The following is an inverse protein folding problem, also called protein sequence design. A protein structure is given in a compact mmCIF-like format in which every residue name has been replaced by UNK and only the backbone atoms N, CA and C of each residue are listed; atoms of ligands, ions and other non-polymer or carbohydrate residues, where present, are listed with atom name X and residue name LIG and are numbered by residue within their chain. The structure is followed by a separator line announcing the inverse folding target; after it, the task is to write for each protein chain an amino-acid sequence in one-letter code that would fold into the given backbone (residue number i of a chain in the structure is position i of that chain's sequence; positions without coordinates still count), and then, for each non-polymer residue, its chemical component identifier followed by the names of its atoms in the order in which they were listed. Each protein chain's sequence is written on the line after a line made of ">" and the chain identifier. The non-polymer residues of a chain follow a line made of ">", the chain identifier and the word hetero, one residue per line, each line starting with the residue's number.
data_IF_462942379045
#
_entry.id   IF_462942379045
#
_cell.length_a   1.000
_cell.length_b   1.000
_cell.length_c   1.000
_cell.angle_alpha   90.00
_cell.angle_beta   90.00
_cell.angle_gamma   90.00
#
_symmetry.space_group_name_H-M   'P 1'
#
loop_
_entity.id
_entity.type
_entity.pdbx_description
1 polymer ?
#
# COMPACT_ATOMS: atom_id res chain seq x y z
N UNK A 1 -16.55 16.93 0.89
CA UNK A 1 -15.01 15.49 0.67
C UNK A 1 -15.71 14.86 0.27
N UNK A 2 -15.58 14.31 -1.54
CA UNK A 2 -16.03 13.20 -1.68
C UNK A 2 -14.72 12.26 -1.59
N UNK A 3 -15.30 11.33 -0.96
CA UNK A 3 -15.00 9.82 -1.26
C UNK A 3 -14.33 9.10 -2.35
N UNK A 4 -13.23 8.74 -2.75
CA UNK A 4 -12.89 8.82 -4.44
C UNK A 4 -13.17 7.25 -4.13
N UNK A 5 -13.96 6.51 -4.72
CA UNK A 5 -14.16 5.31 -4.91
C UNK A 5 -13.02 4.15 -5.47
N UNK A 6 -12.34 3.66 -4.89
CA UNK A 6 -10.74 3.26 -4.69
C UNK A 6 -11.40 2.26 -6.60
N UNK A 7 -10.61 2.34 -7.74
CA UNK A 7 -10.85 1.84 -8.74
C UNK A 7 -10.79 -0.15 -8.43
N UNK A 8 -11.58 -0.52 -8.86
CA UNK A 8 -11.59 -2.33 -8.22
C UNK A 8 -10.27 -2.92 -8.47
N UNK A 9 -9.63 -1.96 -9.49
CA UNK A 9 -8.03 -2.85 -9.82
C UNK A 9 -6.98 -2.67 -8.47
N UNK A 10 -7.10 -1.73 -7.47
CA UNK A 10 -6.38 -1.65 -6.52
C UNK A 10 -7.07 -2.58 -5.66
N UNK A 11 -8.38 -2.39 -5.12
CA UNK A 11 -8.75 -3.78 -4.28
C UNK A 11 -8.28 -5.13 -4.82
N UNK A 12 -8.32 -5.15 -6.09
CA UNK A 12 -7.35 -6.91 -6.27
C UNK A 12 -6.31 -7.00 -5.96
N UNK A 13 -5.66 -5.82 -6.25
CA UNK A 13 -4.13 -5.90 -6.00
C UNK A 13 -3.26 -6.51 -4.54
N UNK A 14 -4.63 -5.57 -3.35
CA UNK A 14 -4.27 -5.80 -1.88
C UNK A 14 -5.19 -6.83 -1.53
N UNK A 15 -6.21 -8.03 -2.47
CA UNK A 15 -6.46 -8.95 -2.15
C UNK A 15 -5.84 -9.94 -2.57
N UNK A 16 -4.95 -9.82 -3.76
CA UNK A 16 -4.18 -10.22 -4.22
C UNK A 16 -2.54 -10.98 -3.32
N UNK A 17 -2.22 -9.42 -2.93
CA UNK A 17 -1.34 -9.39 -2.24
C UNK A 17 -1.63 -10.71 -0.47
N UNK A 18 -2.37 -9.94 -0.09
CA UNK A 18 -3.08 -10.77 0.97
C UNK A 18 -3.24 -12.17 1.19
N UNK A 19 -4.10 -12.85 0.45
CA UNK A 19 -4.01 -14.46 0.03
C UNK A 19 -3.09 -15.05 -0.49
N UNK A 20 -1.53 -14.40 -0.83
CA UNK A 20 -0.91 -15.26 -1.10
C UNK A 20 0.32 -15.57 0.07
N UNK A 21 0.61 -16.40 -0.06
CA UNK A 21 1.80 -17.34 1.48
C UNK A 21 3.02 -16.13 1.31
N UNK A 22 3.52 -15.92 2.71
CA UNK A 22 4.62 -15.30 2.78
C UNK A 22 5.93 -15.25 1.08
N UNK A 23 6.46 -16.17 1.30
CA UNK A 23 7.16 -16.54 0.34
C UNK A 23 6.74 -15.91 -1.79
N UNK A 24 5.78 -15.39 -1.62
CA UNK A 24 4.68 -15.66 -2.89
C UNK A 24 4.86 -14.10 -2.73
N UNK A 25 4.73 -13.47 -1.43
CA UNK A 25 4.04 -11.71 -1.02
C UNK A 25 5.98 -11.26 -1.49
N UNK A 26 6.51 -12.18 -0.95
CA UNK A 26 7.76 -11.48 -1.55
C UNK A 26 8.36 -11.37 -2.34
N UNK A 27 8.12 -12.24 -3.00
CA UNK A 27 8.37 -12.55 -4.76
C UNK A 27 7.71 -11.12 -5.74
N UNK A 28 6.41 -11.38 -5.40
CA UNK A 28 5.58 -10.15 -5.83
C UNK A 28 6.13 -8.66 -5.52
N UNK A 29 6.88 -8.67 -4.86
CA UNK A 29 7.39 -7.12 -3.82
C UNK A 29 8.60 -7.05 -4.77
N UNK A 30 9.50 -8.11 -5.00
CA UNK A 30 10.47 -8.20 -6.14
C UNK A 30 10.35 -7.42 -7.40
N UNK A 31 8.95 -8.44 -7.89
CA UNK A 31 8.81 -8.56 -9.52
C UNK A 31 8.03 -6.90 -9.42
N UNK A 32 7.62 -6.73 -8.51
CA UNK A 32 6.41 -5.47 -8.63
C UNK A 32 6.60 -4.62 -7.46
N UNK A 33 7.11 -4.53 -6.61
CA UNK A 33 6.75 -3.56 -5.53
C UNK A 33 6.35 -2.18 -5.42
N UNK A 34 6.95 -1.50 -6.17
CA UNK A 34 6.62 -0.08 -6.80
C UNK A 34 4.84 -0.23 -6.71
N UNK A 35 4.27 -0.79 -7.45
CA UNK A 35 3.18 -0.56 -7.81
C UNK A 35 2.25 -1.51 -6.44
N UNK A 36 2.80 -2.16 -6.13
CA UNK A 36 1.81 -2.45 -4.68
C UNK A 36 2.07 -1.28 -3.71
N UNK A 37 2.99 -0.70 -3.00
CA UNK A 37 3.27 0.42 -2.34
C UNK A 37 2.13 1.73 -2.63
N UNK A 38 2.14 1.82 -4.58
CA UNK A 38 1.29 2.96 -4.78
C UNK A 38 -0.12 2.47 -4.50
N UNK A 39 -0.57 1.32 -4.66
CA UNK A 39 -1.87 0.98 -4.36
C UNK A 39 -2.22 1.20 -2.89
N UNK A 40 -1.61 0.98 -1.82
CA UNK A 40 -1.48 0.93 0.15
C UNK A 40 -1.53 2.65 0.01
N UNK A 41 -0.45 3.49 -0.60
CA UNK A 41 -0.67 5.13 -0.43
C UNK A 41 -1.73 5.65 -1.06
N UNK A 42 -2.43 5.20 -2.27
CA UNK A 42 -3.53 5.75 -2.89
C UNK A 42 -5.23 5.24 -2.01
N UNK A 43 -4.55 3.93 -1.57
CA UNK A 43 -6.09 3.86 -1.06
C UNK A 43 -5.84 4.69 0.91
N UNK A 44 -4.90 5.12 1.59
CA UNK A 44 -4.40 5.55 2.22
C UNK A 44 -5.16 7.32 2.48
N UNK A 45 -5.03 7.30 0.83
CA UNK A 45 -5.24 8.94 0.21
C UNK A 45 -6.68 9.06 0.12
N UNK A 46 -7.19 7.97 -0.37
CA UNK A 46 -8.33 8.09 -1.03
C UNK A 46 -10.09 8.10 -0.31
N UNK A 47 -9.20 6.82 1.35
CA UNK A 47 -10.59 6.27 1.81
C UNK A 47 -10.10 6.84 3.17
N UNK A 48 -11.43 7.19 4.19
CA UNK A 48 -11.26 7.77 5.20
C UNK A 48 -12.06 6.61 6.73
N UNK A 49 -12.70 5.37 5.91
CA UNK A 49 -13.32 4.83 6.80
C UNK A 49 -11.89 3.88 7.63
N UNK A 50 -12.33 3.93 8.87
CA UNK A 50 -11.39 3.50 9.89
C UNK A 50 -10.91 2.05 9.63
N UNK A 51 -12.40 1.31 9.04
CA UNK A 51 -11.58 -0.46 9.22
C UNK A 51 -10.56 -1.03 7.98
N UNK A 52 -10.57 0.20 6.78
CA UNK A 52 -10.03 0.34 5.61
C UNK A 52 -8.25 0.71 5.92
N UNK A 53 -8.58 2.14 6.44
CA UNK A 53 -7.26 2.29 7.35
C UNK A 53 -6.13 1.40 7.79
N UNK A 54 -7.18 0.82 8.78
CA UNK A 54 -6.45 0.18 9.54
C UNK A 54 -5.94 -1.26 8.85
N UNK A 55 -6.68 -1.73 7.98
CA UNK A 55 -6.41 -2.77 7.15
C UNK A 55 -5.40 -2.66 6.21
N UNK A 56 -4.97 -1.59 5.41
CA UNK A 56 -3.85 -1.07 4.80
C UNK A 56 -2.87 -1.23 5.64
N UNK A 57 -3.01 -0.40 7.10
CA UNK A 57 -2.32 -0.07 7.86
C UNK A 57 -1.45 -1.56 8.13
N UNK A 58 -1.87 -2.65 8.67
CA UNK A 58 -1.53 -3.91 9.25
C UNK A 58 -0.82 -4.50 7.88
N UNK A 59 -1.21 -3.98 6.78
CA UNK A 59 -0.64 -5.41 5.77
C UNK A 59 0.70 -4.18 5.50
N UNK A 60 0.65 -2.90 5.62
CA UNK A 60 2.11 -2.44 5.38
C UNK A 60 3.17 -3.28 6.41
N UNK A 61 2.51 -3.01 8.18
CA UNK A 61 3.20 -3.62 9.02
C UNK A 61 3.84 -4.78 8.85
N UNK A 62 3.26 -6.04 8.41
CA UNK A 62 3.34 -7.14 8.15
C UNK A 62 4.36 -7.28 6.72
N UNK A 63 4.30 -6.39 6.11
CA UNK A 63 5.44 -6.35 4.92
C UNK A 63 6.85 -5.64 5.36
N UNK A 64 6.90 -4.99 6.19
CA UNK A 64 7.84 -4.42 6.70
C UNK A 64 8.39 -4.90 7.82
N UNK A 65 7.71 -5.82 8.85
CA UNK A 65 7.79 -6.66 9.74
C UNK A 65 8.96 -7.99 9.33
N UNK A 66 7.86 -8.60 7.82
CA UNK A 66 8.97 -9.66 7.63
C UNK A 66 10.24 -8.97 6.67
N UNK A 67 10.39 -8.07 6.18
CA UNK A 67 11.94 -7.53 5.45
C UNK A 67 11.56 -5.96 5.44
N UNK A 68 12.66 -5.70 6.80
CA UNK A 68 12.68 -4.30 6.99
C UNK A 68 13.16 -3.18 5.97
N UNK A 69 13.46 -4.64 4.97
CA UNK A 69 14.66 -3.23 3.71
C UNK A 69 13.12 -3.21 2.70
N UNK A 70 12.50 -3.66 2.97
CA UNK A 70 11.25 -3.50 2.00
C UNK A 70 10.53 -1.77 2.04
N UNK A 71 11.37 -1.05 3.06
CA UNK A 71 10.61 0.46 3.46
C UNK A 71 11.67 1.00 2.09
N UNK A 72 12.07 0.68 1.43
CA UNK A 72 12.90 1.33 0.27
C UNK A 72 11.76 1.50 -0.63
N UNK A 73 10.89 0.74 -1.09
CA UNK A 73 9.77 0.69 -1.92
C UNK A 73 9.40 2.20 -2.16
N UNK A 74 8.72 2.52 -0.55
CA UNK A 74 8.28 3.87 0.05
C UNK A 74 9.23 5.29 -1.05
N UNK A 75 10.03 4.82 -1.06
CA UNK A 75 11.58 6.22 -1.28
C UNK A 75 11.47 6.05 -2.71
N UNK A 76 10.36 5.42 -3.40
CA UNK A 76 11.08 5.38 -5.23
C UNK A 76 10.34 6.41 -5.72
N UNK A 77 10.52 7.71 -6.11
CA UNK A 77 10.62 9.04 -6.75
C UNK A 77 8.93 8.91 -7.61
N UNK A 78 8.64 7.73 -7.94
CA UNK A 78 7.07 7.79 -8.39
C UNK A 78 5.91 7.58 -7.50
N UNK A 79 5.97 7.55 -5.97
CA UNK A 79 5.33 8.24 -5.39
C UNK A 79 5.24 9.57 -5.02
N UNK A 80 6.25 10.74 -5.21
CA UNK A 80 6.43 11.97 -5.24
C UNK A 80 5.46 12.50 -6.17
N UNK A 81 4.20 12.24 -6.63
CA UNK A 81 2.80 12.80 -6.99
C UNK A 81 2.73 13.54 -5.61
N UNK A 82 2.69 14.80 -5.77
CA UNK A 82 2.17 15.61 -4.81
C UNK A 82 1.58 15.24 -3.41
N UNK A 83 2.36 15.10 -2.13
CA UNK A 83 1.24 14.61 -0.94
C UNK A 83 1.81 13.26 -0.54
N UNK A 84 2.97 12.73 -0.86
CA UNK A 84 2.84 11.19 0.07
C UNK A 84 3.17 11.52 1.47
N UNK A 85 2.94 12.67 1.88
CA UNK A 85 3.33 12.92 3.60
C UNK A 85 2.06 13.68 3.99
N UNK A 86 1.28 14.19 2.86
CA UNK A 86 -0.18 14.72 3.62
C UNK A 86 -1.09 13.91 4.49
N UNK A 87 -1.19 12.29 4.44
CA UNK A 87 -2.52 11.53 4.93
C UNK A 87 -1.41 11.51 6.10
N UNK A 88 -0.26 12.30 7.16
CA UNK A 88 0.25 11.68 8.37
C UNK A 88 0.51 13.04 9.07
N UNK A 89 -0.29 14.08 8.26
CA UNK A 89 0.33 15.56 8.40
C UNK A 89 -0.83 16.11 9.04
N UNK A 90 -2.03 15.89 9.10
CA UNK A 90 -3.03 16.65 10.05
C UNK A 90 -3.07 15.49 11.53
#
# INVERSE_FOLDING_TARGET
>A
MATKLISGTSLQLLRRYDHQPESHRAQLLDDDGPAYVRVFIQVLHDIFKEDTVEYVLALVDEMLAANPKRARLFHHITLAVEDTYEPFLS
#
